data_IF_536955028890
#
_entry.id   IF_536955028890
#
_cell.length_a   1.000
_cell.length_b   1.000
_cell.length_c   1.000
_cell.angle_alpha   90.00
_cell.angle_beta   90.00
_cell.angle_gamma   90.00
#
_symmetry.space_group_name_H-M   'P 1'
#
loop_
_entity.id
_entity.type
_entity.pdbx_description
1 polymer ?
#
# COMPACT_ATOMS: atom_id res chain seq x y z
N UNK A 1 -24.40 -30.62 18.43
CA UNK A 1 -24.39 -29.23 18.43
C UNK A 1 -24.48 -28.38 16.80
N UNK A 2 -25.58 -27.58 17.07
CA UNK A 2 -25.71 -26.93 15.21
C UNK A 2 -24.64 -25.70 15.35
N UNK A 3 -23.71 -25.99 14.23
CA UNK A 3 -22.96 -24.97 13.79
C UNK A 3 -23.50 -24.04 13.21
N UNK A 4 -23.67 -22.72 13.64
CA UNK A 4 -24.10 -21.59 12.93
C UNK A 4 -22.99 -21.16 12.29
N UNK A 5 -22.46 -20.92 11.21
CA UNK A 5 -21.61 -19.93 10.39
C UNK A 5 -22.65 -18.51 9.84
N UNK A 6 -21.74 -17.01 9.84
CA UNK A 6 -22.15 -16.22 9.52
C UNK A 6 -22.43 -16.58 7.60
N UNK A 7 -23.20 -15.58 7.16
CA UNK A 7 -23.54 -16.23 5.42
C UNK A 7 -22.14 -15.84 4.60
N UNK A 8 -21.27 -15.25 4.69
CA UNK A 8 -20.57 -15.35 4.01
C UNK A 8 -19.20 -16.20 4.35
N UNK A 9 -19.38 -16.40 5.49
CA UNK A 9 -18.41 -17.49 5.91
C UNK A 9 -18.65 -19.13 5.38
N UNK A 10 -19.90 -18.93 5.54
CA UNK A 10 -20.93 -20.44 4.86
C UNK A 10 -20.40 -20.35 3.50
N UNK A 11 -20.71 -19.36 2.74
CA UNK A 11 -19.85 -19.02 0.81
C UNK A 11 -18.69 -19.36 0.82
N UNK A 12 -17.72 -19.48 2.20
CA UNK A 12 -16.37 -19.29 2.11
C UNK A 12 -16.36 -20.88 1.94
N UNK A 13 -16.61 -21.52 2.89
CA UNK A 13 -16.73 -22.97 3.37
C UNK A 13 -17.12 -23.64 1.86
N UNK A 14 -17.92 -22.84 1.14
CA UNK A 14 -19.02 -24.06 -0.02
C UNK A 14 -17.86 -24.10 -1.39
N UNK A 15 -17.05 -22.54 -1.46
CA UNK A 15 -16.11 -22.31 -2.38
C UNK A 15 -15.01 -23.36 -2.11
N UNK A 16 -14.71 -23.92 -1.03
CA UNK A 16 -13.66 -24.58 -1.08
C UNK A 16 -13.80 -26.47 -1.17
N UNK A 17 -15.02 -26.64 -0.74
CA UNK A 17 -15.88 -27.71 -0.66
C UNK A 17 -16.13 -28.13 -2.32
N UNK A 18 -16.38 -27.30 -3.17
CA UNK A 18 -17.39 -27.50 -4.20
C UNK A 18 -16.70 -27.20 -5.45
N UNK A 19 -15.25 -26.32 -4.90
CA UNK A 19 -13.91 -26.72 -5.79
C UNK A 19 -14.49 -24.93 -7.05
N UNK A 20 -15.17 -23.86 -6.49
CA UNK A 20 -15.05 -23.39 -6.87
C UNK A 20 -14.10 -22.06 -7.30
N UNK A 21 -12.96 -22.37 -6.76
CA UNK A 21 -11.89 -21.25 -7.55
C UNK A 21 -10.67 -22.32 -6.75
N UNK A 22 -9.55 -22.27 -7.42
CA UNK A 22 -8.37 -22.75 -7.00
C UNK A 22 -7.59 -22.28 -5.70
N UNK A 23 -7.37 -20.94 -6.35
CA UNK A 23 -6.94 -19.73 -4.85
C UNK A 23 -8.13 -18.86 -4.44
N UNK A 24 -8.14 -18.94 -3.47
CA UNK A 24 -8.94 -18.36 -2.46
C UNK A 24 -8.27 -17.24 -1.64
N UNK A 25 -8.44 -15.77 -1.62
CA UNK A 25 -8.32 -14.92 -0.30
C UNK A 25 -9.27 -14.68 0.46
N UNK A 26 -9.65 -15.14 1.31
CA UNK A 26 -10.46 -14.23 2.23
C UNK A 26 -9.61 -13.40 3.23
N UNK A 27 -10.50 -11.94 2.87
CA UNK A 27 -10.26 -11.01 3.88
C UNK A 27 -11.08 -10.40 4.67
N UNK A 28 -11.21 -10.27 6.07
CA UNK A 28 -12.19 -10.02 7.07
C UNK A 28 -11.68 -9.56 8.57
N UNK A 29 -12.35 -8.51 8.98
CA UNK A 29 -11.51 -8.18 10.56
C UNK A 29 -11.11 -9.15 12.02
N UNK A 30 -10.92 -8.96 12.59
CA UNK A 30 -10.34 -9.95 13.73
C UNK A 30 -11.77 -10.09 13.93
N UNK A 31 -11.44 -11.64 14.31
CA UNK A 31 -12.89 -12.30 15.40
C UNK A 31 -13.94 -12.39 14.33
N UNK A 32 -13.80 -12.78 13.34
CA UNK A 32 -15.14 -13.16 12.53
C UNK A 32 -14.93 -14.56 11.44
N UNK A 33 -13.93 -15.63 12.58
CA UNK A 33 -14.30 -16.86 12.29
C UNK A 33 -13.40 -17.67 11.27
N UNK A 34 -12.65 -16.77 10.50
CA UNK A 34 -11.87 -17.26 9.60
C UNK A 34 -10.94 -18.42 9.47
N UNK A 35 -10.10 -18.50 9.97
CA UNK A 35 -9.22 -20.12 10.73
C UNK A 35 -9.97 -20.88 11.26
N UNK A 36 -11.26 -20.81 11.45
CA UNK A 36 -12.52 -22.11 12.26
C UNK A 36 -12.76 -22.48 10.52
N UNK A 37 -13.70 -21.38 10.29
CA UNK A 37 -14.10 -21.66 8.82
C UNK A 37 -13.10 -22.44 8.15
N UNK A 38 -11.97 -21.82 7.50
CA UNK A 38 -10.79 -22.84 7.03
C UNK A 38 -10.49 -24.54 7.40
N UNK A 39 -10.38 -24.60 8.79
CA UNK A 39 -10.61 -25.85 9.41
C UNK A 39 -11.60 -26.73 9.16
N UNK A 40 -12.59 -25.98 9.34
CA UNK A 40 -14.30 -27.05 9.15
C UNK A 40 -14.18 -27.16 7.29
N UNK A 41 -13.50 -26.11 6.52
CA UNK A 41 -13.64 -26.54 5.03
C UNK A 41 -12.91 -27.49 4.61
N UNK A 42 -11.64 -27.03 5.30
CA UNK A 42 -10.47 -28.96 5.32
C UNK A 42 -10.77 -29.95 5.72
N UNK A 43 -11.50 -30.12 6.51
CA UNK A 43 -12.28 -31.45 7.19
C UNK A 43 -13.43 -31.71 6.35
N UNK A 44 -14.18 -30.71 5.75
CA UNK A 44 -15.58 -31.14 4.89
C UNK A 44 -14.80 -31.46 3.27
N UNK A 45 -13.82 -31.03 2.60
CA UNK A 45 -13.13 -31.42 1.29
C UNK A 45 -12.45 -32.09 1.77
N UNK A 46 -12.07 -33.11 2.98
CA UNK A 46 -10.93 -34.49 3.20
C UNK A 46 -12.46 -35.70 3.41
N UNK A 47 -13.67 -34.91 4.10
CA UNK A 47 -14.78 -35.88 3.75
C UNK A 47 -15.02 -36.15 1.94
N UNK A 48 -15.58 -35.47 1.28
CA UNK A 48 -15.10 -35.23 0.03
C UNK A 48 -14.57 -35.54 -0.60
N UNK A 49 -13.13 -35.97 -0.65
CA UNK A 49 -12.22 -36.49 -0.95
C UNK A 49 -11.94 -38.19 -0.68
N UNK A 50 -13.04 -38.82 0.74
CA UNK A 50 -12.61 -40.18 1.00
C UNK A 50 -13.90 -40.65 0.21
N UNK A 51 -15.30 -39.79 0.01
CA UNK A 51 -16.41 -39.90 -0.67
C UNK A 51 -16.78 -40.27 -1.93
N UNK A 52 -14.97 -40.10 -2.89
CA UNK A 52 -14.87 -40.08 -4.16
C UNK A 52 -14.28 -40.69 -4.58
N UNK A 53 -13.47 -41.43 -3.27
CA UNK A 53 -12.64 -42.80 -3.34
C UNK A 53 -10.90 -42.42 -3.74
N UNK A 54 -10.54 -41.02 -3.13
CA UNK A 54 -9.59 -40.18 -3.34
C UNK A 54 -8.54 -41.28 -1.53
N UNK A 55 -7.09 -40.85 -1.53
CA UNK A 55 -6.58 -41.30 -0.57
C UNK A 55 -6.69 -40.40 0.43
N UNK A 56 -6.82 -40.91 1.45
CA UNK A 56 -6.78 -40.46 3.49
C UNK A 56 -5.49 -40.22 4.05
N UNK A 57 -5.26 -40.11 5.31
CA UNK A 57 -5.61 -38.26 5.36
C UNK A 57 -5.13 -37.28 4.27
N UNK A 58 -6.15 -36.61 3.68
CA UNK A 58 -5.64 -35.27 2.87
C UNK A 58 -4.70 -34.42 3.62
N UNK A 59 -3.32 -34.50 2.89
CA UNK A 59 -2.38 -33.71 3.22
C UNK A 59 -2.56 -32.25 2.68
N UNK A 60 -2.39 -31.37 4.12
CA UNK A 60 -2.36 -29.63 3.47
C UNK A 60 -1.40 -29.28 4.35
N UNK A 61 -0.96 -27.76 3.74
CA UNK A 61 0.41 -27.55 4.51
C UNK A 61 -0.41 -26.04 5.33
N UNK A 62 -0.08 -25.66 6.77
CA UNK A 62 -0.50 -24.31 7.32
C UNK A 62 0.71 -23.55 7.09
N UNK A 63 0.62 -22.33 6.77
CA UNK A 63 2.22 -21.32 6.99
C UNK A 63 1.49 -19.91 7.03
N UNK A 64 2.45 -19.62 8.19
CA UNK A 64 2.54 -18.45 8.62
C UNK A 64 3.95 -17.92 8.83
N UNK A 65 3.75 -16.25 9.02
CA UNK A 65 5.09 -15.78 8.68
C UNK A 65 6.09 -16.10 9.82
N UNK A 66 5.95 -16.47 10.74
CA UNK A 66 6.86 -17.41 11.92
C UNK A 66 6.44 -18.50 12.59
N UNK A 67 6.61 -19.83 12.95
CA UNK A 67 6.68 -21.02 14.07
C UNK A 67 5.50 -20.21 14.96
N UNK A 68 6.22 -19.47 15.61
CA UNK A 68 5.31 -18.63 16.73
C UNK A 68 3.99 -18.29 16.59
N UNK A 69 3.60 -17.91 15.38
CA UNK A 69 2.06 -17.23 15.20
C UNK A 69 1.52 -18.74 14.76
N UNK A 70 1.86 -19.88 14.78
CA UNK A 70 0.50 -20.98 14.71
C UNK A 70 1.05 -21.45 16.28
N UNK A 71 1.71 -21.46 16.87
CA UNK A 71 1.50 -21.92 18.33
C UNK A 71 0.68 -20.71 19.30
N UNK A 72 0.73 -19.27 18.78
CA UNK A 72 -0.42 -18.73 19.17
C UNK A 72 -1.64 -18.41 18.92
N UNK A 73 -1.66 -18.50 17.97
CA UNK A 73 -3.47 -18.65 16.80
C UNK A 73 -3.74 -19.66 16.11
N UNK A 74 -3.35 -20.72 15.47
CA UNK A 74 -3.68 -21.90 14.63
C UNK A 74 -3.82 -23.05 16.34
N UNK A 75 -3.01 -23.21 17.04
CA UNK A 75 -2.86 -24.47 17.59
C UNK A 75 -3.78 -24.40 18.62
N UNK A 76 -4.42 -23.09 19.45
CA UNK A 76 -5.52 -22.55 20.18
C UNK A 76 -6.96 -23.24 19.28
N UNK A 77 -6.82 -22.58 17.99
CA UNK A 77 -8.13 -23.03 17.10
C UNK A 77 -8.14 -24.73 17.09
N UNK A 78 -7.50 -25.04 16.90
CA UNK A 78 -7.69 -26.81 16.95
C UNK A 78 -7.88 -27.69 17.98
N UNK A 79 -7.31 -26.61 19.24
CA UNK A 79 -8.08 -27.21 20.55
C UNK A 79 -9.57 -26.41 20.93
N UNK A 80 -10.08 -25.64 20.18
CA UNK A 80 -11.62 -24.97 20.46
C UNK A 80 -12.62 -26.26 20.81
N UNK A 81 -13.31 -26.05 21.84
CA UNK A 81 -14.46 -27.05 22.28
C UNK A 81 -15.19 -27.66 20.89
N UNK A 82 -15.40 -26.78 19.77
CA UNK A 82 -15.99 -26.90 18.74
C UNK A 82 -15.79 -28.60 18.45
N UNK A 83 -14.11 -29.04 18.18
CA UNK A 83 -13.73 -29.98 17.73
C UNK A 83 -13.98 -31.16 18.37
N UNK A 84 -14.28 -30.89 20.08
CA UNK A 84 -14.36 -31.85 20.84
C UNK A 84 -12.93 -32.61 21.15
N UNK A 85 -11.91 -32.44 21.17
CA UNK A 85 -10.66 -33.22 20.73
C UNK A 85 -10.42 -34.02 19.47
N UNK A 86 -11.06 -33.82 18.75
CA UNK A 86 -10.85 -34.66 17.08
C UNK A 86 -9.50 -34.05 16.36
N UNK A 87 -9.47 -32.45 16.55
CA UNK A 87 -7.68 -32.71 16.02
C UNK A 87 -6.80 -32.90 17.39
N UNK A 88 -5.67 -33.61 17.12
CA UNK A 88 -4.42 -33.53 17.95
C UNK A 88 -3.27 -33.24 16.88
N UNK A 89 -2.36 -32.34 18.35
CA UNK A 89 -0.68 -31.81 17.74
C UNK A 89 0.44 -32.97 18.03
N UNK A 90 1.38 -32.98 16.99
CA UNK A 90 2.00 -33.42 17.53
C UNK A 90 3.50 -33.14 17.13
N UNK A 91 4.52 -33.62 17.37
CA UNK A 91 6.04 -33.85 16.58
C UNK A 91 6.31 -31.84 17.23
N UNK A 92 6.27 -31.17 18.20
CA UNK A 92 6.47 -30.21 18.97
C UNK A 92 5.64 -29.12 18.18
N UNK A 93 4.26 -29.63 17.76
CA UNK A 93 3.09 -28.50 17.11
C UNK A 93 3.57 -28.43 15.77
N UNK A 94 4.14 -29.62 15.11
CA UNK A 94 4.55 -29.03 13.65
C UNK A 94 3.61 -29.87 12.69
N UNK A 95 2.64 -30.71 13.48
CA UNK A 95 1.65 -31.45 12.37
C UNK A 95 0.61 -31.50 13.67
N UNK A 96 -0.73 -31.02 12.78
CA UNK A 96 -1.86 -31.26 13.44
C UNK A 96 -2.36 -32.58 12.58
N UNK A 97 -3.39 -33.68 12.91
CA UNK A 97 -4.22 -34.17 12.31
C UNK A 97 -5.51 -34.56 13.08
N UNK A 98 -6.53 -34.56 11.61
CA UNK A 98 -8.21 -34.27 12.01
C UNK A 98 -8.28 -35.95 12.29
N UNK A 99 -9.44 -36.33 13.38
CA UNK A 99 -9.90 -38.03 13.37
C UNK A 99 -11.23 -37.80 13.14
N UNK A 100 -11.74 -38.58 12.22
CA UNK A 100 -13.48 -38.93 12.42
C UNK A 100 -13.12 -40.16 13.07
N UNK A 101 -13.62 -40.35 14.49
CA UNK A 101 -13.45 -41.63 15.61
C UNK A 101 -12.07 -41.95 15.55
N UNK A 102 -11.50 -42.96 14.80
CA UNK A 102 -10.36 -43.65 14.77
C UNK A 102 -9.29 -43.19 13.61
N UNK A 103 -10.10 -42.85 12.50
CA UNK A 103 -10.03 -42.37 11.34
C UNK A 103 -8.97 -40.77 10.94
N UNK A 104 -7.80 -41.43 10.61
CA UNK A 104 -7.39 -39.73 9.94
C UNK A 104 -7.73 -39.48 8.87
N UNK A 105 -8.55 -38.38 8.74
CA UNK A 105 -8.80 -37.76 7.75
C UNK A 105 -7.90 -36.12 7.36
N UNK A 106 -7.85 -35.72 7.82
CA UNK A 106 -6.49 -34.42 7.48
C UNK A 106 -5.41 -34.40 8.31
N UNK A 107 -4.42 -33.88 7.63
CA UNK A 107 -2.66 -34.17 8.27
C UNK A 107 -2.41 -32.75 7.59
N UNK A 108 -1.98 -31.63 8.51
CA UNK A 108 -1.69 -30.90 8.25
C UNK A 108 -0.62 -30.32 9.03
N UNK A 109 0.57 -30.21 8.63
CA UNK A 109 2.00 -29.46 8.48
C UNK A 109 1.84 -27.90 9.18
N UNK A 110 2.39 -28.07 10.03
CA UNK A 110 2.38 -26.08 10.52
C UNK A 110 3.70 -26.06 10.39
N UNK A 111 4.40 -24.36 9.59
CA UNK A 111 5.17 -24.12 10.22
C UNK A 111 5.58 -22.68 9.56
N UNK A 112 6.50 -21.96 9.87
CA UNK A 112 6.56 -20.61 9.83
C UNK A 112 7.87 -20.39 8.59
N UNK A 113 7.45 -19.55 7.75
CA UNK A 113 8.47 -18.60 6.55
C UNK A 113 9.49 -17.74 7.33
N UNK A 114 10.32 -18.21 8.41
CA UNK A 114 11.14 -16.82 8.49
C UNK A 114 12.29 -16.79 7.63
N UNK A 115 12.95 -17.82 6.96
CA UNK A 115 14.30 -17.54 6.02
C UNK A 115 13.86 -19.00 4.66
N UNK A 116 14.76 -18.44 3.44
CA UNK A 116 14.82 -18.53 2.48
C UNK A 116 14.91 -19.86 2.56
N UNK A 117 15.29 -21.15 3.27
CA UNK A 117 15.19 -22.41 3.96
C UNK A 117 13.88 -22.98 4.31
N UNK A 118 13.09 -21.97 5.04
CA UNK A 118 12.25 -22.24 5.50
C UNK A 118 10.91 -22.30 3.77
N UNK A 119 10.96 -21.16 3.13
CA UNK A 119 10.54 -21.21 1.68
C UNK A 119 10.82 -22.79 0.88
N UNK A 120 12.17 -22.67 0.99
CA UNK A 120 12.14 -24.18 0.43
C UNK A 120 11.50 -25.61 0.75
N UNK A 121 11.24 -25.68 2.35
CA UNK A 121 10.11 -26.62 2.47
C UNK A 121 9.04 -26.79 1.53
N UNK A 122 8.01 -25.51 1.53
CA UNK A 122 7.06 -25.52 1.21
C UNK A 122 6.59 -25.90 -0.39
N UNK A 123 8.12 -26.61 -1.35
CA UNK A 123 7.93 -27.49 -1.88
C UNK A 123 7.92 -29.20 -2.04
N UNK A 124 7.57 -29.51 -0.27
CA UNK A 124 6.40 -30.64 -0.19
C UNK A 124 5.53 -30.86 -0.55
N UNK A 125 5.28 -32.28 -1.36
CA UNK A 125 4.01 -32.54 -2.07
C UNK A 125 2.56 -32.62 -1.14
N UNK A 126 1.51 -31.61 -1.51
CA UNK A 126 0.36 -31.55 -0.77
C UNK A 126 -0.80 -31.50 -1.54
N UNK A 127 -1.92 -31.70 -1.26
CA UNK A 127 -3.29 -31.32 -1.76
C UNK A 127 -4.00 -29.95 -1.41
N UNK A 128 -3.73 -29.53 -0.09
CA UNK A 128 -4.63 -27.96 0.34
C UNK A 128 -3.06 -27.26 0.81
N UNK A 129 -3.21 -25.77 0.22
CA UNK A 129 -2.09 -25.36 0.77
C UNK A 129 -3.01 -23.80 1.82
N UNK A 130 -2.87 -24.01 2.75
CA UNK A 130 -3.36 -22.14 3.85
C UNK A 130 -2.02 -21.18 4.04
N UNK A 131 -2.16 -20.19 3.85
CA UNK A 131 -1.87 -19.43 4.41
C UNK A 131 -2.38 -18.65 5.42
N UNK A 132 -1.91 -18.43 6.84
CA UNK A 132 -2.46 -17.58 8.33
C UNK A 132 -2.02 -16.55 7.80
N UNK A 133 -2.61 -15.25 7.99
CA UNK A 133 -2.41 -14.03 8.08
C UNK A 133 -1.01 -13.56 7.50
N UNK A 134 -0.80 -13.78 6.37
CA UNK A 134 0.50 -13.28 5.42
C UNK A 134 0.68 -12.00 5.20
N UNK A 135 -0.31 -11.07 5.77
CA UNK A 135 0.02 -9.81 6.53
C UNK A 135 0.38 -9.39 7.47
N UNK A 136 1.61 -8.24 7.78
CA UNK A 136 1.84 -7.92 8.61
C UNK A 136 0.85 -7.33 9.29
N UNK A 137 0.56 -7.21 10.63
CA UNK A 137 -0.08 -6.29 11.78
C UNK A 137 0.28 -4.93 11.70
N UNK A 138 1.61 -5.34 12.06
CA UNK A 138 2.50 -4.03 12.52
C UNK A 138 3.89 -3.77 11.81
N UNK A 139 3.94 -2.57 11.68
CA UNK A 139 5.11 -1.74 11.08
C UNK A 139 6.79 -2.46 11.47
N UNK A 140 6.75 -2.40 12.95
CA UNK A 140 8.16 -3.50 13.73
C UNK A 140 8.42 -5.04 13.41
N UNK A 141 7.32 -5.47 12.94
CA UNK A 141 6.69 -6.71 11.97
C UNK A 141 7.00 -6.39 10.44
N UNK A 142 7.61 -5.88 9.50
CA UNK A 142 8.37 -6.18 8.83
C UNK A 142 7.97 -7.27 7.83
N UNK A 143 7.39 -8.50 8.49
CA UNK A 143 6.96 -9.67 8.21
C UNK A 143 6.06 -9.85 8.12
N UNK A 144 5.97 -10.17 6.39
CA UNK A 144 4.51 -10.83 5.59
C UNK A 144 5.12 -11.76 4.76
N UNK A 145 4.47 -12.79 4.62
CA UNK A 145 4.77 -14.26 3.30
C UNK A 145 4.92 -13.23 2.13
N UNK A 146 5.88 -13.38 1.47
CA UNK A 146 6.04 -12.81 0.01
C UNK A 146 4.95 -13.91 -0.78
N UNK A 147 4.65 -13.10 -2.02
CA UNK A 147 4.30 -13.99 -3.29
C UNK A 147 5.07 -14.95 -3.75
N UNK A 148 6.48 -15.10 -3.53
CA UNK A 148 6.95 -16.02 -4.05
C UNK A 148 6.54 -17.52 -3.48
N UNK A 149 6.68 -17.13 -1.83
CA UNK A 149 6.31 -18.28 -0.96
C UNK A 149 5.23 -18.96 -1.27
N UNK A 150 3.97 -18.35 -1.68
CA UNK A 150 2.99 -18.80 -2.63
C UNK A 150 3.01 -18.99 -3.49
N UNK A 151 3.21 -18.64 -4.33
CA UNK A 151 3.69 -19.24 -5.89
C UNK A 151 4.34 -20.64 -5.35
N UNK A 152 5.82 -21.01 -4.47
CA UNK A 152 5.82 -22.20 -4.48
C UNK A 152 5.29 -22.98 -3.73
N UNK A 153 4.14 -23.04 -2.55
CA UNK A 153 3.21 -23.58 -1.77
C UNK A 153 2.33 -24.60 -3.45
N UNK A 154 2.17 -23.26 -3.95
CA UNK A 154 0.73 -23.61 -5.27
C UNK A 154 1.42 -24.95 -5.61
N UNK A 155 2.61 -24.53 -6.53
CA UNK A 155 3.48 -25.58 -7.40
C UNK A 155 3.88 -26.77 -6.50
N UNK A 156 3.36 -26.90 -5.69
CA UNK A 156 3.46 -28.40 -4.92
C UNK A 156 2.00 -29.27 -4.57
N UNK A 157 1.12 -28.06 -4.59
CA UNK A 157 -0.16 -29.60 -4.75
C UNK A 157 -0.26 -30.28 -6.00
N UNK A 158 0.65 -31.93 -5.62
CA UNK A 158 0.86 -32.70 -6.38
C UNK A 158 -0.27 -33.92 -6.30
N UNK A 159 -0.48 -34.12 -4.93
CA UNK A 159 -0.94 -35.14 -4.48
C UNK A 159 -2.14 -36.10 -5.12
N UNK A 160 -2.92 -36.85 -5.68
CA UNK A 160 -4.22 -37.05 -5.96
C UNK A 160 -5.64 -36.53 -5.09
N UNK A 161 -6.21 -35.98 -5.64
CA UNK A 161 -7.23 -34.99 -4.63
C UNK A 161 -8.20 -34.61 -6.08
N UNK A 162 -9.32 -34.75 -5.79
CA UNK A 162 -10.44 -34.26 -6.75
C UNK A 162 -10.80 -32.92 -6.68
N UNK A 163 -10.09 -32.25 -5.92
CA UNK A 163 -9.67 -30.62 -5.76
C UNK A 163 -8.18 -30.53 -5.29
N UNK A 164 -7.55 -28.98 -5.45
CA UNK A 164 -6.55 -28.65 -4.76
C UNK A 164 -6.42 -27.07 -4.48
N UNK A 165 -6.96 -27.19 -2.90
CA UNK A 165 -7.49 -25.59 -2.97
C UNK A 165 -6.19 -24.88 -2.41
N UNK A 166 -6.47 -23.98 -2.90
CA UNK A 166 -5.01 -22.92 -2.17
C UNK A 166 -5.76 -21.69 -1.34
N UNK A 167 -5.67 -21.74 0.05
CA UNK A 167 -6.15 -20.42 0.25
C UNK A 167 -5.29 -19.39 1.34
N UNK A 168 -6.28 -18.38 1.59
CA UNK A 168 -5.06 -17.13 2.64
C UNK A 168 -6.29 -16.79 3.42
N UNK A 169 -6.18 -17.04 4.39
CA UNK A 169 -7.16 -16.17 5.49
C UNK A 169 -5.90 -14.70 6.16
N UNK A 170 -6.61 -14.19 5.96
CA UNK A 170 -5.90 -12.46 6.42
C UNK A 170 -7.46 -11.34 6.87
N UNK A 171 -6.21 -11.01 7.95
CA UNK A 171 -6.89 -9.27 8.23
C UNK A 171 -6.78 -8.23 6.65
N UNK A 172 -7.67 -7.21 6.75
CA UNK A 172 -7.43 -6.09 5.66
C UNK A 172 -5.90 -6.17 5.23
N UNK A 173 -5.30 -6.27 4.51
CA UNK A 173 -3.70 -5.63 3.86
C UNK A 173 -3.83 -3.74 3.61
N UNK A 174 -2.81 -3.93 3.10
CA UNK A 174 -2.26 -2.37 2.42
C UNK A 174 -3.24 -2.43 1.15
N UNK A 175 -3.72 -1.60 0.26
CA UNK A 175 -3.94 -1.71 -1.33
C UNK A 175 -3.39 -1.92 -1.86
N UNK A 176 -1.92 -1.99 -1.68
CA UNK A 176 -0.63 -2.39 -2.69
C UNK A 176 -0.27 -3.87 -2.02
N UNK A 177 -0.84 -4.07 -1.43
CA UNK A 177 -0.30 -5.67 -1.15
C UNK A 177 -0.43 -6.49 -2.16
N UNK A 178 0.37 -7.53 -2.23
CA UNK A 178 1.02 -8.53 -3.17
C UNK A 178 -0.84 -9.19 -3.54
N UNK A 179 -1.43 -9.57 -1.84
CA UNK A 179 -2.69 -10.33 -2.26
C UNK A 179 -3.74 -9.31 -3.09
N UNK A 180 -3.71 -8.31 -2.77
CA UNK A 180 -4.75 -7.02 -3.45
C UNK A 180 -4.48 -6.86 -4.60
N UNK A 181 -3.04 -7.06 -5.04
CA UNK A 181 -2.78 -7.23 -6.31
C UNK A 181 -3.27 -8.13 -7.17
N UNK A 182 -2.81 -9.42 -6.32
CA UNK A 182 -3.32 -10.83 -7.10
C UNK A 182 -4.35 -11.03 -7.40
N UNK A 183 -5.65 -11.27 -5.82
CA UNK A 183 -7.05 -11.37 -6.23
C UNK A 183 -8.32 -10.80 -6.39
N UNK A 184 -7.77 -9.09 -6.86
CA UNK A 184 -8.44 -8.32 -6.89
C UNK A 184 -9.82 -7.69 -6.63
N UNK A 185 -9.83 -8.00 -4.81
CA UNK A 185 -10.77 -7.65 -3.98
C UNK A 185 -11.73 -6.55 -4.48
N UNK A 186 -13.27 -6.90 -4.12
CA UNK A 186 -13.88 -5.57 -4.32
C UNK A 186 -13.44 -4.36 -3.23
N UNK A 187 -13.11 -2.87 -3.01
CA UNK A 187 -12.62 -1.96 -2.56
C UNK A 187 -13.83 -1.87 -1.82
N UNK A 188 -15.02 -1.41 -2.56
CA UNK A 188 -16.36 -1.23 -1.79
C UNK A 188 -17.73 -2.16 -1.48
N UNK A 189 -18.08 -3.07 -0.88
CA UNK A 189 -18.83 -4.08 -1.05
C UNK A 189 -20.05 -3.34 -0.95
N UNK A 190 -21.31 -4.03 -1.03
CA UNK A 190 -20.82 -5.15 -1.94
C UNK A 190 -21.00 -4.98 -3.66
N UNK A 191 -20.32 -6.28 -4.14
CA UNK A 191 -20.07 -7.16 -3.63
C UNK A 191 -19.12 -7.73 -2.38
N UNK A 192 -19.64 -9.05 -1.94
CA UNK A 192 -18.41 -9.32 -1.07
C UNK A 192 -17.59 -10.40 -1.61
N UNK A 193 -18.13 -11.33 -3.06
CA UNK A 193 -17.44 -12.26 -3.39
C UNK A 193 -17.12 -11.74 -4.88
N UNK A 194 -15.81 -11.82 -5.63
CA UNK A 194 -15.46 -11.25 -6.71
C UNK A 194 -14.65 -12.71 -6.95
N UNK A 195 -14.73 -13.31 -8.22
CA UNK A 195 -13.90 -13.95 -8.51
C UNK A 195 -13.68 -13.85 -10.36
N UNK A 196 -12.44 -13.92 -10.68
CA UNK A 196 -11.48 -13.44 -11.55
C UNK A 196 -10.79 -14.91 -12.10
N UNK A 197 -11.61 -15.91 -12.99
CA UNK A 197 -11.08 -17.45 -13.58
C UNK A 197 -10.78 -18.38 -12.45
N UNK A 198 -9.71 -18.74 -12.07
CA UNK A 198 -9.25 -19.88 -10.83
C UNK A 198 -9.37 -18.74 -9.50
N UNK A 199 -9.40 -17.76 -9.77
CA UNK A 199 -9.16 -16.56 -8.28
C UNK A 199 -10.28 -16.11 -7.78
N UNK A 200 -10.50 -16.25 -6.79
CA UNK A 200 -11.68 -15.90 -5.60
C UNK A 200 -11.15 -14.82 -4.93
N UNK A 201 -11.51 -13.91 -4.74
CA UNK A 201 -11.41 -12.84 -3.24
C UNK A 201 -12.94 -12.90 -2.38
N UNK A 202 -12.62 -12.70 -1.13
CA UNK A 202 -14.34 -12.65 -0.50
C UNK A 202 -14.00 -11.87 0.73
N UNK A 203 -14.77 -10.84 0.84
CA UNK A 203 -14.90 -10.14 1.94
C UNK A 203 -15.81 -10.54 2.95
N UNK A 204 -15.21 -11.21 4.43
CA UNK A 204 -16.19 -10.98 5.71
C UNK A 204 -16.54 -10.12 5.67
N UNK A 205 -17.96 -9.75 5.90
CA UNK A 205 -18.02 -8.29 6.69
C UNK A 205 -18.26 -8.34 8.13
N UNK A 206 -18.00 -7.21 9.11
CA UNK A 206 -17.82 -7.17 10.41
C UNK A 206 -19.28 -7.24 10.84
N UNK A 207 -19.54 -8.28 11.55
CA UNK A 207 -20.45 -9.01 12.26
C UNK A 207 -21.05 -10.47 11.79
N UNK A 208 -20.18 -10.84 10.64
CA UNK A 208 -20.63 -12.31 9.92
C UNK A 208 -20.80 -13.27 11.08
N UNK A 209 -19.67 -13.42 12.09
CA UNK A 209 -19.52 -14.43 13.26
C UNK A 209 -20.80 -14.29 13.88
N UNK A 210 -21.52 -14.59 14.16
CA UNK A 210 -22.63 -15.04 15.25
C UNK A 210 -22.56 -15.38 16.78
N UNK A 211 -21.29 -15.80 16.65
CA UNK A 211 -20.72 -16.61 17.99
C UNK A 211 -19.39 -14.83 18.88
N UNK A 212 -19.58 -14.20 17.94
CA UNK A 212 -18.76 -12.99 18.35
C UNK A 212 -19.31 -12.07 19.53
N UNK A 213 -19.11 -12.24 20.27
CA UNK A 213 -19.77 -11.03 21.25
C UNK A 213 -19.59 -9.33 20.69
N UNK A 214 -20.55 -8.63 21.12
CA UNK A 214 -20.68 -7.15 20.51
C UNK A 214 -19.68 -6.34 21.88
N UNK A 215 -19.44 -7.14 22.96
CA UNK A 215 -18.25 -6.61 24.19
C UNK A 215 -17.03 -6.71 23.48
N UNK A 216 -16.51 -7.79 23.05
CA UNK A 216 -15.13 -8.26 22.52
C UNK A 216 -14.81 -7.12 21.34
N UNK A 217 -16.40 -6.65 20.06
CA UNK A 217 -16.34 -5.64 19.28
C UNK A 217 -15.61 -4.32 19.78
N UNK A 218 -16.53 -3.69 21.11
CA UNK A 218 -16.49 -2.74 21.37
C UNK A 218 -14.88 -2.46 22.05
N UNK A 219 -14.57 -3.68 22.83
CA UNK A 219 -12.98 -3.52 23.48
C UNK A 219 -11.79 -3.31 22.87
N UNK A 220 -12.38 -4.19 21.32
CA UNK A 220 -11.14 -3.91 20.37
C UNK A 220 -11.10 -2.98 19.85
N UNK A 221 -12.04 -2.15 19.31
CA UNK A 221 -12.73 -0.91 18.80
C UNK A 221 -11.54 0.33 19.98
N UNK A 222 -11.88 0.18 21.12
CA UNK A 222 -11.17 1.16 22.61
C UNK A 222 -9.67 0.85 22.35
N UNK A 223 -9.51 -0.51 22.09
CA UNK A 223 -8.01 -0.93 22.35
C UNK A 223 -7.37 -0.02 21.02
N UNK A 224 -7.83 -0.43 19.53
CA UNK A 224 -7.29 0.98 18.72
C UNK A 224 -7.80 2.43 18.00
N UNK A 225 -8.52 2.77 19.55
CA UNK A 225 -8.43 4.07 19.42
C UNK A 225 -7.49 5.04 19.16
N UNK A 226 -6.19 5.04 19.53
CA UNK A 226 -5.19 5.57 18.88
C UNK A 226 -4.31 5.08 17.95
N UNK A 227 -4.65 4.28 17.29
CA UNK A 227 -4.40 3.50 15.70
C UNK A 227 -5.19 3.32 15.23
N UNK A 228 -5.60 4.65 14.51
CA UNK A 228 -6.69 4.54 12.96
C UNK A 228 -6.51 3.96 11.96
N UNK A 229 -4.82 3.91 11.64
CA UNK A 229 -4.63 2.66 10.34
C UNK A 229 -4.58 0.99 11.11
N UNK A 230 -4.87 0.77 12.29
CA UNK A 230 -5.73 -0.51 12.43
C UNK A 230 -6.30 -0.76 12.83
N UNK A 231 -7.58 -0.05 13.14
CA UNK A 231 -9.23 0.32 13.63
C UNK A 231 -9.45 0.38 12.13
N UNK A 232 -9.06 0.57 11.17
CA UNK A 232 -9.89 0.70 9.51
C UNK A 232 -9.92 -1.07 9.58
N UNK A 233 -8.69 -1.43 9.82
CA UNK A 233 -8.10 -2.76 8.99
C UNK A 233 -8.54 -3.94 9.95
N UNK A 234 -8.50 -3.61 11.51
CA UNK A 234 -8.52 -4.65 12.45
C UNK A 234 -10.28 -4.97 12.97
N UNK A 235 -10.86 -4.16 13.02
CA UNK A 235 -12.27 -3.59 13.60
C UNK A 235 -13.47 -3.26 12.73
N UNK A 236 -13.37 -2.46 11.63
CA UNK A 236 -13.98 -1.77 10.59
C UNK A 236 -14.18 -2.52 9.19
N UNK A 237 -12.96 -3.63 8.91
CA UNK A 237 -13.08 -4.69 7.86
C UNK A 237 -12.71 -3.70 7.01
N UNK A 238 -11.66 -3.08 6.57
CA UNK A 238 -11.63 -2.01 5.02
C UNK A 238 -10.24 -2.50 5.02
N UNK A 239 -9.67 -2.29 3.45
CA UNK A 239 -8.16 -1.67 3.25
C UNK A 239 -7.76 -0.57 3.80
N UNK A 240 -6.61 -0.35 4.06
CA UNK A 240 -6.09 0.49 4.37
C UNK A 240 -4.45 0.90 3.97
N UNK A 241 -3.71 1.84 4.04
CA UNK A 241 -2.10 2.38 3.87
C UNK A 241 -2.09 1.80 5.47
N UNK A 242 -0.90 0.53 5.68
CA UNK A 242 -0.21 0.41 6.68
C UNK A 242 0.55 1.91 7.25
N UNK A 243 0.23 2.26 8.18
CA UNK A 243 1.20 3.84 8.76
C UNK A 243 2.34 2.96 8.98
N UNK A 244 3.61 2.52 8.65
CA UNK A 244 5.02 1.77 8.70
C UNK A 244 5.32 2.33 9.54
N UNK A 245 4.83 3.43 10.62
CA UNK A 245 5.91 4.56 11.45
C UNK A 245 4.62 5.51 12.38
N UNK A 246 5.10 6.19 12.57
CA UNK A 246 4.75 7.37 12.90
C UNK A 246 4.51 8.23 11.89
N UNK A 247 3.45 8.85 11.15
CA UNK A 247 2.95 9.32 10.05
C UNK A 247 3.92 10.66 9.59
N UNK A 248 4.58 11.05 8.87
CA UNK A 248 5.02 12.23 8.52
C UNK A 248 3.88 13.42 8.16
N UNK A 249 3.45 13.48 7.71
CA UNK A 249 1.97 14.02 6.77
C UNK A 249 0.83 14.50 7.97
N UNK A 250 1.06 14.34 8.93
CA UNK A 250 0.26 14.14 10.51
C UNK A 250 -1.11 15.07 10.13
N UNK A 251 -1.34 16.27 8.94
CA UNK A 251 -2.55 16.48 8.92
C UNK A 251 -3.34 16.06 7.32
N UNK A 252 -2.86 14.74 6.91
CA UNK A 252 -2.87 14.97 5.29
C UNK A 252 -4.29 13.86 5.44
N UNK A 253 -5.56 14.22 4.95
CA UNK A 253 -6.89 13.93 5.07
C UNK A 253 -7.26 13.47 3.39
N UNK A 254 -7.19 12.23 2.87
CA UNK A 254 -7.04 11.70 1.33
C UNK A 254 -8.91 12.16 1.28
N UNK A 255 -9.70 12.22 2.07
CA UNK A 255 -11.24 12.57 1.76
C UNK A 255 -11.44 14.17 1.47
N UNK A 256 -10.34 14.86 2.37
CA UNK A 256 -10.46 16.14 2.10
C UNK A 256 -9.13 17.56 0.85
N UNK A 257 -8.13 16.26 0.72
CA UNK A 257 -7.09 16.70 -0.02
C UNK A 257 -7.04 15.93 -1.58
N UNK A 258 -7.14 14.89 -1.87
CA UNK A 258 -7.48 14.50 -2.85
C UNK A 258 -8.96 14.42 -4.08
N UNK A 259 -8.57 15.08 -4.69
CA UNK A 259 -9.55 15.22 -5.45
C UNK A 259 -10.53 14.11 -6.37
N UNK A 260 -12.07 14.02 -6.35
CA UNK A 260 -13.22 13.08 -6.86
C UNK A 260 -12.61 13.05 -8.63
N UNK A 261 -12.15 14.43 -9.58
CA UNK A 261 -11.81 14.06 -10.29
C UNK A 261 -10.62 14.51 -10.90
N UNK A 262 -10.25 14.28 -12.44
CA UNK A 262 -8.73 14.33 -12.63
C UNK A 262 -8.24 15.92 -12.88
N UNK A 263 -6.94 16.28 -12.06
CA UNK A 263 -7.25 17.56 -12.06
C UNK A 263 -6.34 17.83 -13.48
N UNK A 264 -6.39 18.74 -13.97
CA UNK A 264 -5.51 19.62 -15.16
C UNK A 264 -5.04 20.73 -14.85
N UNK A 265 -3.76 21.13 -15.63
CA UNK A 265 -3.34 22.57 -15.42
C UNK A 265 -3.92 23.87 -15.93
N UNK A 266 -3.88 24.66 -15.26
CA UNK A 266 -4.86 26.03 -16.05
C UNK A 266 -3.52 26.57 -16.24
N UNK A 267 -3.77 26.54 -18.08
CA UNK A 267 -3.28 27.45 -18.88
C UNK A 267 -2.92 28.74 -18.53
N UNK A 268 -1.59 29.38 -18.80
CA UNK A 268 -1.29 30.61 -18.86
C UNK A 268 -1.00 31.00 -17.21
N UNK A 269 -1.35 30.12 -16.39
CA UNK A 269 -0.96 30.42 -14.87
C UNK A 269 0.42 29.57 -14.54
N UNK A 270 1.24 29.90 -14.03
CA UNK A 270 2.61 29.41 -13.59
C UNK A 270 2.83 28.12 -12.92
N UNK A 271 3.73 27.32 -13.54
CA UNK A 271 3.90 25.66 -12.87
C UNK A 271 4.95 26.30 -11.72
N UNK A 272 4.58 25.40 -10.59
CA UNK A 272 5.62 25.24 -9.24
C UNK A 272 5.98 24.05 -9.09
N UNK A 273 6.84 23.56 -8.67
CA UNK A 273 7.76 22.49 -8.71
C UNK A 273 8.40 22.14 -7.53
N UNK A 274 8.45 21.27 -6.89
CA UNK A 274 9.50 20.98 -5.88
C UNK A 274 10.19 19.54 -6.36
N UNK A 275 11.44 19.77 -6.08
CA UNK A 275 12.55 18.71 -6.57
C UNK A 275 13.46 18.64 -5.27
N UNK A 276 13.60 16.89 -5.35
CA UNK A 276 14.36 15.95 -4.34
C UNK A 276 15.18 15.95 -5.43
N UNK A 277 16.73 15.84 -5.34
CA UNK A 277 18.30 15.00 -5.67
C UNK A 277 18.56 14.10 -5.05
N UNK A 278 17.84 13.05 -4.33
CA UNK A 278 18.83 11.91 -4.11
C UNK A 278 19.29 11.28 -5.30
N UNK A 279 19.97 9.95 -4.99
CA UNK A 279 19.91 8.83 -5.87
C UNK A 279 19.00 8.30 -6.57
N UNK A 280 17.67 9.03 -6.37
CA UNK A 280 16.46 8.96 -6.86
C UNK A 280 15.54 10.24 -7.21
N UNK A 281 16.01 11.10 -7.84
CA UNK A 281 15.23 12.14 -7.81
C UNK A 281 13.91 11.99 -8.13
N UNK A 282 13.12 12.83 -7.47
CA UNK A 282 11.81 12.90 -7.81
C UNK A 282 10.89 14.54 -7.38
N UNK A 283 10.33 14.48 -8.84
CA UNK A 283 9.82 16.37 -9.20
C UNK A 283 7.95 16.33 -8.90
N UNK A 284 7.79 17.11 -7.91
CA UNK A 284 5.90 17.70 -8.21
C UNK A 284 5.71 18.83 -8.78
N UNK A 285 4.53 18.61 -9.09
CA UNK A 285 4.54 19.94 -10.34
C UNK A 285 2.88 19.99 -9.66
N UNK A 286 2.97 21.32 -9.92
CA UNK A 286 1.67 21.95 -9.23
C UNK A 286 1.37 23.38 -9.88
N UNK A 287 0.00 24.15 -9.17
CA UNK A 287 -0.19 25.66 -9.23
C UNK A 287 -0.48 26.14 -7.83
N UNK A 288 -0.49 27.34 -7.88
CA UNK A 288 -1.35 27.65 -7.01
C UNK A 288 -2.36 28.55 -7.67
N UNK A 289 -3.69 28.98 -6.82
CA UNK A 289 -4.51 29.55 -8.00
C UNK A 289 -5.14 30.28 -7.49
N UNK A 290 -5.68 31.58 -7.03
CA UNK A 290 -7.05 32.13 -6.26
C UNK A 290 -7.17 31.31 -4.62
N UNK A 291 -5.64 31.44 -4.26
CA UNK A 291 -5.15 30.78 -2.92
C UNK A 291 -5.29 29.07 -2.91
N UNK A 292 -6.13 28.55 -3.84
CA UNK A 292 -5.94 26.98 -3.54
C UNK A 292 -4.53 26.62 -4.46
N UNK A 293 -4.09 25.89 -4.24
CA UNK A 293 -3.43 24.49 -4.59
C UNK A 293 -3.67 23.22 -4.90
N UNK A 294 -3.29 23.58 -6.45
CA UNK A 294 -3.53 22.02 -6.70
C UNK A 294 -2.21 20.89 -7.12
N UNK A 295 -2.32 20.65 -7.13
CA UNK A 295 -1.12 19.21 -7.60
C UNK A 295 -1.76 18.22 -8.70
N UNK A 296 -1.04 17.79 -9.90
CA UNK A 296 -1.11 17.48 -10.86
C UNK A 296 -0.19 16.33 -11.15
N UNK A 297 0.67 16.29 -10.67
CA UNK A 297 1.96 15.09 -10.89
C UNK A 297 3.07 14.73 -9.46
N UNK A 298 3.33 13.62 -9.11
CA UNK A 298 3.80 12.74 -8.38
C UNK A 298 4.97 12.01 -9.22
N UNK A 299 6.09 12.36 -9.48
CA UNK A 299 6.90 11.79 -10.76
C UNK A 299 8.31 11.18 -9.91
N UNK A 300 8.34 10.03 -9.43
CA UNK A 300 9.52 9.52 -8.40
C UNK A 300 10.35 8.83 -9.68
N UNK A 301 11.50 9.05 -9.50
CA UNK A 301 12.89 8.13 -10.67
C UNK A 301 13.34 6.91 -9.80
N UNK A 302 12.71 5.90 -10.65
CA UNK A 302 13.41 4.30 -10.30
C UNK A 302 14.78 4.38 -10.11
N UNK A 303 14.81 4.76 -11.15
CA UNK A 303 16.85 4.43 -12.00
C UNK A 303 16.87 5.46 -12.92
N UNK A 304 18.24 6.24 -12.28
CA UNK A 304 18.62 7.27 -13.10
C UNK A 304 19.18 8.78 -12.81
N UNK A 305 19.99 9.15 -12.84
CA UNK A 305 20.36 10.94 -12.68
C UNK A 305 18.94 11.91 -13.32
N UNK A 306 19.29 12.85 -12.26
CA UNK A 306 18.02 13.92 -12.85
C UNK A 306 18.11 14.49 -14.09
N UNK A 307 19.36 14.20 -14.97
CA UNK A 307 18.67 14.41 -16.95
C UNK A 307 17.95 13.11 -17.39
N UNK A 308 18.28 12.13 -17.04
CA UNK A 308 17.55 11.03 -17.50
C UNK A 308 16.03 10.88 -16.74
N UNK A 309 15.97 11.58 -15.50
CA UNK A 309 14.45 11.73 -14.88
C UNK A 309 13.66 12.88 -15.37
N UNK A 310 14.40 13.90 -16.28
CA UNK A 310 13.81 14.68 -16.70
C UNK A 310 13.32 14.29 -18.04
N UNK A 311 14.35 13.93 -18.89
CA UNK A 311 13.94 13.68 -19.87
C UNK A 311 12.62 12.14 -20.25
N UNK A 312 12.69 11.46 -19.41
CA UNK A 312 11.87 10.44 -19.38
C UNK A 312 10.36 10.65 -18.59
N UNK A 313 10.77 11.49 -17.94
CA UNK A 313 9.56 11.89 -17.09
C UNK A 313 8.66 13.33 -17.00
N UNK A 314 9.88 14.20 -16.83
CA UNK A 314 8.98 15.34 -15.95
C UNK A 314 8.83 16.58 -17.82
N UNK A 315 9.82 16.22 -18.51
CA UNK A 315 9.42 16.97 -20.02
C UNK A 315 8.21 16.58 -20.28
N UNK A 316 7.97 14.98 -21.16
CA UNK A 316 7.13 14.67 -21.76
C UNK A 316 5.58 14.94 -20.80
N UNK A 317 5.60 15.16 -19.46
CA UNK A 317 4.78 14.98 -18.64
C UNK A 317 4.35 16.53 -19.21
N UNK A 318 5.42 17.62 -19.24
CA UNK A 318 4.97 19.30 -19.42
C UNK A 318 4.72 19.21 -21.18
N UNK A 319 4.83 18.42 -21.73
CA UNK A 319 4.96 18.41 -23.27
C UNK A 319 3.17 17.76 -23.58
N UNK A 320 2.86 17.10 -22.80
CA UNK A 320 1.45 16.68 -22.82
C UNK A 320 0.70 17.10 -22.16
N UNK A 321 0.73 18.15 -21.05
CA UNK A 321 -0.25 18.54 -19.85
C UNK A 321 -0.01 20.35 -19.89
N UNK A 322 1.10 20.42 -20.50
CA UNK A 322 1.39 21.89 -19.71
C UNK A 322 2.13 22.69 -20.95
N UNK A 323 2.23 22.57 -21.97
CA UNK A 323 3.03 22.66 -23.41
C UNK A 323 3.27 24.36 -23.05
N UNK A 324 2.61 25.19 -23.15
CA UNK A 324 2.90 26.44 -22.79
C UNK A 324 3.92 26.85 -21.69
N UNK A 325 4.43 26.36 -20.83
CA UNK A 325 4.79 26.29 -19.81
C UNK A 325 6.26 25.92 -20.38
N UNK A 326 6.38 25.16 -21.71
CA UNK A 326 7.70 24.85 -22.69
C UNK A 326 8.33 25.93 -23.55
N UNK A 327 7.15 26.27 -24.12
CA UNK A 327 7.21 27.61 -24.87
C UNK A 327 7.79 29.21 -24.00
N UNK A 328 7.38 29.01 -23.20
CA UNK A 328 7.80 30.36 -21.96
C UNK A 328 7.97 29.90 -20.82
N UNK A 329 9.53 29.86 -20.51
CA UNK A 329 9.85 29.04 -20.03
C UNK A 329 10.40 29.80 -18.46
N UNK A 330 9.83 31.24 -18.25
CA UNK A 330 8.91 32.40 -17.52
C UNK A 330 7.86 32.05 -16.38
N UNK A 331 7.23 30.91 -17.20
CA UNK A 331 6.12 29.82 -16.71
C UNK A 331 6.22 29.33 -16.03
N UNK A 332 7.60 28.60 -15.54
CA UNK A 332 7.88 27.76 -14.50
C UNK A 332 8.91 27.83 -12.94
N UNK A 333 8.70 27.97 -12.14
CA UNK A 333 9.06 28.32 -10.73
C UNK A 333 9.35 27.09 -9.92
N UNK A 334 10.26 27.05 -9.04
CA UNK A 334 10.76 25.81 -8.11
C UNK A 334 11.58 26.27 -7.33
N UNK A 335 11.28 24.80 -5.83
CA UNK A 335 12.50 25.03 -5.24
C UNK A 335 12.96 23.61 -5.08
N UNK A 336 14.52 23.41 -4.51
CA UNK A 336 15.38 22.41 -4.60
C UNK A 336 15.79 22.17 -3.46
N UNK A 337 16.05 20.87 -3.32
CA UNK A 337 16.99 20.04 -2.22
C UNK A 337 18.52 20.70 -2.21
N UNK A 338 19.14 21.73 -1.26
CA UNK A 338 20.00 22.27 -1.33
C UNK A 338 21.70 21.47 -2.24
N UNK A 339 21.44 20.50 -1.58
CA UNK A 339 22.29 19.00 -2.10
C UNK A 339 22.34 19.08 -3.75
N UNK A 340 21.58 19.68 -4.40
CA UNK A 340 21.13 19.73 -6.13
C UNK A 340 22.61 20.91 -6.62
N UNK A 341 23.24 21.39 -5.28
CA UNK A 341 24.09 22.66 -5.75
C UNK A 341 25.41 22.30 -5.57
N UNK A 342 25.43 20.86 -4.84
CA UNK A 342 26.98 20.06 -5.00
C UNK A 342 27.44 19.56 -6.23
N UNK A 343 28.87 20.18 -6.44
CA UNK A 343 29.46 20.06 -7.62
C UNK A 343 29.84 18.38 -7.81
N UNK A 344 29.88 17.60 -9.21
CA UNK A 344 30.36 16.36 -8.93
C UNK A 344 31.82 16.64 -9.31
N UNK A 345 32.78 15.74 -8.24
CA UNK A 345 34.39 16.08 -8.34
C UNK A 345 34.75 15.50 -9.79
N UNK A 346 33.55 14.68 -10.61
CA UNK A 346 34.44 14.21 -11.90
C UNK A 346 33.89 15.62 -12.93
N UNK A 347 33.12 16.42 -12.86
CA UNK A 347 32.40 17.75 -13.58
C UNK A 347 32.41 18.69 -13.68
N UNK A 348 33.05 19.31 -12.72
CA UNK A 348 32.98 20.75 -12.74
C UNK A 348 31.89 21.79 -13.21
N UNK A 349 31.30 21.68 -13.87
CA UNK A 349 30.33 22.27 -14.94
C UNK A 349 28.71 21.85 -14.47
N UNK A 350 28.77 20.71 -13.83
CA UNK A 350 27.35 20.17 -13.85
C UNK A 350 26.37 19.66 -12.75
N UNK A 351 26.00 20.66 -11.80
CA UNK A 351 25.20 20.73 -10.76
C UNK A 351 24.26 20.26 -11.22
N UNK A 352 23.05 19.31 -10.51
CA UNK A 352 21.67 18.95 -10.80
C UNK A 352 21.22 19.95 -10.95
N UNK A 353 21.13 20.92 -10.33
CA UNK A 353 20.08 22.30 -10.38
C UNK A 353 20.83 23.00 -12.05
N UNK A 354 22.11 22.83 -12.41
CA UNK A 354 22.56 23.44 -13.80
C UNK A 354 21.94 22.61 -14.56
N UNK A 355 21.57 21.88 -14.42
CA UNK A 355 21.54 20.72 -15.13
C UNK A 355 19.73 21.05 -15.85
N UNK A 356 19.15 21.11 -15.01
CA UNK A 356 17.97 21.22 -14.74
C UNK A 356 17.61 22.73 -15.42
N UNK A 357 18.12 23.34 -15.22
CA UNK A 357 18.26 24.96 -15.72
C UNK A 357 18.24 25.02 -17.33
N UNK A 358 19.43 24.21 -18.06
CA UNK A 358 20.15 24.01 -18.80
C UNK A 358 18.32 23.24 -19.91
N UNK A 359 17.93 22.36 -19.07
CA UNK A 359 17.13 21.66 -19.93
C UNK A 359 15.96 22.30 -19.95
N UNK A 360 15.97 22.94 -18.75
CA UNK A 360 13.83 23.04 -19.05
C UNK A 360 13.85 24.90 -18.51
N UNK A 361 15.47 25.44 -18.02
CA UNK A 361 15.25 26.88 -17.54
C UNK A 361 14.13 27.38 -16.28
N UNK A 362 13.31 28.15 -16.61
CA UNK A 362 12.47 28.55 -15.11
C UNK A 362 13.44 29.40 -14.15
N UNK A 363 12.91 30.04 -13.09
CA UNK A 363 13.46 30.03 -11.65
C UNK A 363 13.69 29.55 -10.48
N UNK A 364 14.52 29.11 -10.13
CA UNK A 364 14.84 27.85 -9.38
C UNK A 364 15.74 28.80 -7.58
N UNK A 365 14.88 28.36 -6.66
CA UNK A 365 15.69 29.11 -5.40
C UNK A 365 15.57 27.29 -4.44
N UNK A 366 16.45 28.01 -3.63
CA UNK A 366 17.31 26.96 -3.10
C UNK A 366 15.89 26.54 -1.74
N UNK A 367 15.79 25.17 -1.29
CA UNK A 367 15.08 25.07 -0.25
C UNK A 367 15.82 24.73 1.16
N UNK A 368 14.84 25.03 2.17
CA UNK A 368 15.32 24.90 3.68
C UNK A 368 16.32 23.54 3.76
N UNK A 369 17.46 23.58 4.55
CA UNK A 369 18.44 22.35 4.96
C UNK A 369 17.66 21.45 6.11
N UNK A 370 17.40 21.92 7.00
CA UNK A 370 16.62 21.73 8.52
C UNK A 370 15.70 20.97 7.58
N UNK A 371 15.15 19.73 8.46
CA UNK A 371 13.84 18.89 8.29
C UNK A 371 13.07 19.56 8.76
N UNK A 372 12.71 20.62 9.52
CA UNK A 372 12.08 21.69 10.49
C UNK A 372 11.61 23.15 9.62
N UNK A 373 12.32 23.29 8.75
CA UNK A 373 12.19 24.13 7.83
C UNK A 373 11.43 23.96 6.38
N UNK A 374 11.87 22.44 5.72
CA UNK A 374 11.01 22.11 5.40
C UNK A 374 9.81 21.26 5.37
N UNK A 375 9.27 21.07 6.76
CA UNK A 375 7.97 19.90 7.28
C UNK A 375 6.89 21.29 7.43
N UNK A 376 7.60 22.50 8.08
CA UNK A 376 6.16 23.74 8.30
C UNK A 376 5.93 23.96 7.36
N UNK A 377 5.81 24.32 6.24
CA UNK A 377 4.84 24.73 4.86
C UNK A 377 4.18 23.55 4.42
N UNK A 378 4.61 22.25 4.54
CA UNK A 378 4.18 21.16 4.24
C UNK A 378 2.36 21.43 5.52
N UNK A 379 3.13 21.23 6.75
CA UNK A 379 1.93 20.78 7.87
C UNK A 379 1.28 22.51 7.63
N UNK A 380 1.63 23.59 7.04
CA UNK A 380 0.42 24.26 7.17
C UNK A 380 -0.64 24.34 6.02
N UNK A 381 0.07 23.75 4.70
CA UNK A 381 -1.13 23.73 3.81
C UNK A 381 -1.78 22.46 3.92
N UNK A 382 -1.57 21.77 4.62
CA UNK A 382 -2.57 21.07 5.06
C UNK A 382 -3.24 21.10 5.79
N UNK A 383 -3.12 22.11 6.61
CA UNK A 383 -3.91 22.92 7.90
C UNK A 383 -5.18 23.55 6.82
N UNK A 384 -4.79 24.38 5.64
CA UNK A 384 -4.98 25.76 5.04
C UNK A 384 -6.36 25.35 4.73
N UNK A 385 -7.30 26.26 4.54
CA UNK A 385 -8.79 25.96 4.36
C UNK A 385 -9.32 27.52 4.11
N UNK A 386 -9.96 27.43 2.82
CA UNK A 386 -10.57 28.35 1.84
C UNK A 386 -12.03 28.30 2.03
N UNK A 387 -12.79 29.43 2.77
CA UNK A 387 -14.52 28.82 2.45
C UNK A 387 -14.87 28.04 2.71
N UNK A 388 -14.09 27.49 3.86
CA UNK A 388 -14.37 25.80 4.41
C UNK A 388 -14.04 24.71 3.67
N UNK A 389 -13.49 24.69 2.61
CA UNK A 389 -12.56 24.00 1.64
C UNK A 389 -11.60 23.91 2.16
N UNK A 390 -10.53 22.58 2.07
CA UNK A 390 -9.05 22.70 1.80
C UNK A 390 -8.74 22.95 0.47
N UNK A 391 -7.76 23.99 1.12
CA UNK A 391 -6.98 25.00 0.16
C UNK A 391 -6.09 23.52 -0.78
N UNK A 392 -5.57 22.44 -0.45
CA UNK A 392 -4.72 21.54 -1.23
C UNK A 392 -5.77 20.56 -2.20
N UNK A 393 -5.75 20.26 -2.97
CA UNK A 393 -6.05 19.68 -4.18
C UNK A 393 -4.87 18.80 -4.86
N UNK A 394 -5.24 17.13 -4.93
CA UNK A 394 -3.99 16.53 -4.95
C UNK A 394 -4.42 15.68 -6.51
N UNK A 395 -4.16 15.28 -7.59
CA UNK A 395 -4.97 14.69 -8.68
C UNK A 395 -4.46 13.07 -8.31
N UNK A 396 -5.71 12.68 -8.43
CA UNK A 396 -6.41 10.89 -8.05
C UNK A 396 -4.82 9.84 -8.74
N UNK A 397 -5.05 10.43 -10.12
CA UNK A 397 -3.89 9.77 -11.06
C UNK A 397 -2.50 9.79 -10.83
N UNK A 398 -2.54 11.34 -11.42
CA UNK A 398 -1.30 11.73 -11.44
C UNK A 398 -0.13 11.99 -9.93
N UNK A 399 -0.90 11.99 -8.63
CA UNK A 399 -0.41 11.99 -7.25
C UNK A 399 -0.50 10.84 -6.96
N UNK A 400 -0.58 9.47 -7.40
CA UNK A 400 -1.21 8.19 -6.78
C UNK A 400 -0.25 8.05 -6.08
N UNK A 401 1.18 7.67 -6.44
CA UNK A 401 2.86 7.22 -5.35
C UNK A 401 2.57 8.48 -4.02
N UNK A 402 2.34 9.97 -4.53
CA UNK A 402 1.84 10.73 -3.41
C UNK A 402 1.16 10.30 -2.51
N UNK A 403 0.65 10.34 -2.94
CA UNK A 403 -0.92 9.88 -1.70
C UNK A 403 -0.76 8.91 -1.06
N UNK A 404 0.25 7.96 -1.59
CA UNK A 404 0.41 6.35 -0.69
C UNK A 404 1.56 6.82 0.52
N UNK A 405 2.50 7.78 -0.07
CA UNK A 405 3.46 8.42 0.67
C UNK A 405 2.98 9.12 1.91
N UNK A 406 1.95 10.40 1.39
CA UNK A 406 1.15 11.06 2.69
C UNK A 406 0.23 10.20 3.74
N UNK A 407 -0.53 9.02 2.67
CA UNK A 407 -1.12 8.12 3.69
C UNK A 407 -0.59 7.49 4.79
N UNK A 408 0.97 7.68 4.70
CA UNK A 408 1.77 6.52 5.92
C UNK A 408 2.90 5.96 5.26
N UNK A 409 3.43 5.64 4.23
CA UNK A 409 4.50 5.20 3.56
C UNK A 409 5.73 6.03 3.78
N UNK A 410 5.40 7.30 4.20
CA UNK A 410 6.63 8.08 4.30
C UNK A 410 6.45 8.58 5.76
N UNK A 411 7.43 7.83 6.64
CA UNK A 411 6.90 7.90 8.17
C UNK A 411 8.28 8.09 9.11
N UNK A 412 7.89 8.59 10.37
CA UNK A 412 9.36 8.67 11.35
C UNK A 412 9.29 6.95 11.68
N UNK A 413 10.51 6.53 12.08
CA UNK A 413 10.86 5.55 12.72
C UNK A 413 10.04 5.28 13.99
N UNK A 414 9.80 4.14 14.20
CA UNK A 414 9.04 3.73 15.67
C UNK A 414 9.96 3.11 16.56
N UNK A 415 10.21 3.20 18.23
CA UNK A 415 11.02 2.15 18.85
C UNK A 415 10.23 1.08 19.10
N UNK A 416 10.46 0.23 20.03
CA UNK A 416 9.70 -1.26 20.56
C UNK A 416 8.57 -0.72 21.74
N UNK A 417 8.96 0.35 22.24
CA UNK A 417 7.75 0.59 22.79
C UNK A 417 6.59 1.96 22.09
N UNK A 418 6.88 1.92 20.71
CA UNK A 418 5.97 2.85 20.12
C UNK A 418 6.55 4.24 20.05
N UNK A 419 7.72 4.88 20.31
CA UNK A 419 7.99 5.93 20.88
C UNK A 419 8.90 6.16 19.18
N UNK A 420 9.22 7.40 18.83
CA UNK A 420 9.46 8.17 18.02
C UNK A 420 10.85 8.12 17.99
N UNK A 421 11.66 7.33 17.00
CA UNK A 421 12.86 6.98 17.19
C UNK A 421 14.10 7.88 17.15
N UNK A 422 13.70 8.84 15.94
CA UNK A 422 14.25 9.99 15.51
C UNK A 422 12.94 10.95 15.13
N UNK A 423 13.52 11.98 15.07
CA UNK A 423 12.32 13.38 14.17
C UNK A 423 12.63 13.53 13.00
N UNK A 424 13.52 12.82 11.97
CA UNK A 424 13.55 12.70 10.94
C UNK A 424 13.29 11.64 10.10
N UNK A 425 12.23 11.54 9.01
CA UNK A 425 11.52 10.73 8.29
C UNK A 425 12.81 9.56 8.25
N UNK A 426 12.02 7.99 8.03
CA UNK A 426 13.17 6.75 7.90
C UNK A 426 13.48 6.59 6.44
N UNK A 427 14.87 6.87 6.36
CA UNK A 427 15.92 6.55 4.98
C UNK A 427 16.33 5.26 4.95
N UNK A 428 16.74 4.59 3.89
CA UNK A 428 16.19 5.20 3.12
C UNK A 428 14.49 4.65 2.86
N UNK A 429 13.96 4.76 2.32
CA UNK A 429 12.38 4.20 1.76
C UNK A 429 12.11 4.90 0.82
N UNK A 430 12.10 4.87 -0.53
CA UNK A 430 12.21 4.84 -1.76
C UNK A 430 10.80 3.94 -2.60
N UNK A 431 10.21 4.82 -3.28
CA UNK A 431 9.97 6.48 -3.66
C UNK A 431 8.97 7.28 -2.59
N UNK A 432 9.20 6.87 -1.34
CA UNK A 432 7.91 7.70 -0.58
C UNK A 432 8.67 8.60 0.02
N UNK A 433 10.37 8.80 0.78
CA UNK A 433 10.79 9.49 0.88
C UNK A 433 11.19 10.80 0.02
N UNK A 434 11.60 10.07 -1.23
CA UNK A 434 12.01 11.13 -2.08
C UNK A 434 10.23 11.85 -2.73
N UNK A 435 9.74 11.57 -3.09
CA UNK A 435 8.13 12.08 -3.09
C UNK A 435 7.56 12.92 -2.04
N UNK A 436 7.72 12.32 -0.72
CA UNK A 436 7.41 13.33 0.42
C UNK A 436 8.33 14.35 0.80
N UNK A 437 9.69 14.06 0.45
CA UNK A 437 10.91 15.41 0.27
C UNK A 437 10.59 16.55 -1.20
N UNK A 438 10.52 16.13 -2.30
CA UNK A 438 10.09 16.78 -3.12
C UNK A 438 8.67 17.52 -2.81
N UNK A 439 7.89 16.68 -2.00
CA UNK A 439 6.67 17.79 -1.78
C UNK A 439 6.47 18.97 -0.81
N UNK A 440 7.77 18.58 0.30
CA UNK A 440 8.16 19.67 1.41
C UNK A 440 8.82 20.93 0.63
N UNK A 441 9.99 20.72 -0.64
CA UNK A 441 9.87 21.87 -1.26
C UNK A 441 9.37 22.44 -2.58
N UNK A 442 8.22 21.22 -2.93
CA UNK A 442 7.03 22.59 -3.50
C UNK A 442 6.06 23.12 -2.52
N UNK A 443 5.69 22.96 -1.35
CA UNK A 443 5.10 23.44 -0.11
C UNK A 443 5.83 24.93 -0.04
N UNK A 444 7.17 24.93 0.40
CA UNK A 444 7.99 26.00 0.45
C UNK A 444 7.59 26.73 -0.88
N UNK A 445 7.39 26.48 -1.85
CA UNK A 445 7.44 27.35 -3.24
C UNK A 445 6.40 28.29 -2.76
N UNK A 446 5.11 27.26 -2.07
CA UNK A 446 4.35 28.74 -1.95
C UNK A 446 4.21 29.66 -1.18
N UNK A 447 5.12 29.76 -0.17
CA UNK A 447 5.56 30.86 0.31
C UNK A 447 6.31 32.13 -0.57
N UNK A 448 6.84 31.77 -1.92
CA UNK A 448 7.48 32.66 -2.50
C UNK A 448 6.73 33.23 -3.73
N UNK A 449 5.55 32.69 -4.01
CA UNK A 449 4.52 32.89 -4.87
C UNK A 449 4.59 34.87 -4.44
N UNK A 450 4.61 35.12 -4.34
CA UNK A 450 4.95 37.07 -4.71
C UNK A 450 5.93 36.93 -5.33
N UNK A 451 6.97 35.81 -6.57
CA UNK A 451 7.52 36.17 -7.55
C UNK A 451 5.90 36.75 -8.76
N UNK A 452 5.60 38.08 -8.80
CA UNK A 452 5.13 38.52 -9.41
C UNK A 452 5.95 38.46 -11.23
N UNK A 453 5.32 38.27 -12.06
CA UNK A 453 5.81 37.98 -13.40
C UNK A 453 6.35 39.69 -13.15
N UNK A 454 7.93 39.73 -13.63
CA UNK A 454 8.58 40.84 -13.69
C UNK A 454 7.50 41.25 -15.17
N UNK A 455 7.00 42.61 -14.12
CA UNK A 455 6.07 43.10 -15.46
C UNK A 455 6.87 43.81 -16.86
N UNK A 456 6.65 42.99 -17.84
CA UNK A 456 7.25 43.36 -19.16
C UNK A 456 6.98 45.28 -19.06
N UNK A 457 8.33 45.88 -18.89
CA UNK A 457 8.47 46.83 -19.12
C UNK A 457 8.15 47.64 -20.61
N UNK A 458 7.21 47.83 -20.73
CA UNK A 458 6.85 47.58 -22.64
C UNK A 458 7.52 49.04 -22.48
N UNK A 459 8.49 49.30 -23.24
CA UNK A 459 9.11 50.47 -23.06
C UNK A 459 8.62 51.58 -24.17
N UNK A 460 7.38 51.34 -24.74
CA UNK A 460 7.04 52.17 -25.85
C UNK A 460 5.26 50.79 -26.72
N UNK A 461 4.24 52.02 -26.96
CA UNK A 461 3.13 50.96 -27.32
C UNK A 461 3.96 50.63 -28.57
N UNK A 462 4.38 50.73 -29.71
CA UNK A 462 5.09 50.74 -30.68
C UNK A 462 5.37 48.73 -29.96
N UNK A 463 5.94 48.27 -28.91
CA UNK A 463 6.71 46.82 -29.03
C UNK A 463 5.42 45.88 -28.97
N UNK A 464 4.11 46.23 -28.87
CA UNK A 464 3.09 45.30 -29.06
C UNK A 464 2.59 44.96 -30.11
N UNK A 465 2.85 45.72 -31.18
CA UNK A 465 2.81 45.62 -32.54
C UNK A 465 3.61 45.07 -33.75
N UNK A 466 4.97 44.48 -32.90
CA UNK A 466 6.45 44.11 -34.07
C UNK A 466 5.49 42.70 -34.07
N UNK A 467 5.69 42.27 -35.44
CA UNK A 467 5.28 40.94 -36.05
C UNK A 467 6.36 39.86 -35.64
N UNK A 468 6.05 38.99 -34.91
CA UNK A 468 6.93 37.61 -35.22
C UNK A 468 7.65 37.46 -36.50
N UNK A 469 8.88 37.91 -36.35
CA UNK A 469 9.84 37.59 -38.14
C UNK A 469 9.67 36.20 -37.55
N UNK A 470 8.90 35.26 -38.69
CA UNK A 470 9.44 33.65 -38.71
C UNK A 470 10.67 33.50 -39.40
N UNK A 471 12.13 33.51 -38.79
CA UNK A 471 12.74 32.74 -40.03
C UNK A 471 12.99 31.47 -40.31
N UNK A 472 12.95 31.19 -41.64
CA UNK A 472 12.88 29.94 -41.85
C UNK A 472 14.14 29.17 -41.93
#
# INVERSE_FOLDING_TARGET
MNLQLGQIAYEFLSAIVDDAAREICVYGPRGEAKTQTLLLAAVAHAERNQTLGYPTPVKWIGVTDTHRAHVVKTIPSLHDPLWRGAWRVFDGDHLAVFFSGETPLVAMELFGVEDQGAIDRLRMETVGVWFEEPVAVAVLDQRGISETAWMTAISSQRLPAYSHPAVITTNYPDEDHWTVKRFHPPMTPPPHIVQDGERMAIRIPKGDNPHLSGRFRDEMAASLKNRPDLFVRLSEGNFGSLAMGSQVAAGFNPAAHVSKEALRPIAGEPLLLGQDFGHTPATIIGQSYRGFVRVYAALPCDHGGVRQHFDASVIPWLAKYAPWALKDRAMIAGVYDPAGNTEDESDTDQSPIRTIEKMLGGYWSEGGVSWESRKGPMLALFNRAIAGEAALRLCPAGCAPLIQALKGRWYYSLDRLGGVMRDIPKKPNHPWEDLGDAFCYFASSLGQADIKPRAIKVESAFDLFRPLSVEF
#
